data_IF_105578012589
#
_entry.id   IF_105578012589
#
_cell.length_a   1.000
_cell.length_b   1.000
_cell.length_c   1.000
_cell.angle_alpha   90.00
_cell.angle_beta   90.00
_cell.angle_gamma   90.00
#
_symmetry.space_group_name_H-M   'P 1'
#
loop_
_entity.id
_entity.type
_entity.pdbx_description
1 polymer ?
#
# COMPACT_ATOMS: atom_id res chain seq x y z
N UNK A 1 -18.64 -10.83 -84.34
CA UNK A 1 -19.99 -10.29 -83.38
C UNK A 1 -19.34 -10.00 -82.09
N UNK A 2 -19.43 -9.01 -81.57
CA UNK A 2 -19.17 -8.20 -80.36
C UNK A 2 -19.59 -8.03 -79.44
N UNK A 3 -19.59 -8.82 -78.54
CA UNK A 3 -20.32 -8.17 -77.13
C UNK A 3 -19.24 -7.88 -75.96
N UNK A 4 -19.22 -6.41 -75.90
CA UNK A 4 -19.23 -5.58 -74.74
C UNK A 4 -19.85 -6.81 -73.62
N UNK A 5 -19.21 -6.21 -72.02
CA UNK A 5 -19.92 -6.27 -70.86
C UNK A 5 -18.65 -5.48 -70.02
N UNK A 6 -19.69 -4.65 -69.55
CA UNK A 6 -18.97 -3.46 -68.60
C UNK A 6 -19.34 -4.31 -67.37
N UNK A 7 -17.95 -3.83 -66.41
CA UNK A 7 -17.97 -3.01 -65.36
C UNK A 7 -19.11 -3.33 -63.99
N UNK A 8 -18.88 -3.81 -62.52
CA UNK A 8 -19.55 -3.17 -61.94
C UNK A 8 -19.20 -3.88 -60.20
N UNK A 9 -17.63 -2.78 -60.16
CA UNK A 9 -17.11 -3.23 -58.36
C UNK A 9 -17.68 -1.83 -57.42
N UNK A 10 -18.64 -2.37 -56.73
CA UNK A 10 -19.31 -1.37 -55.61
C UNK A 10 -18.04 -1.44 -54.35
N UNK A 11 -17.74 -0.15 -54.53
CA UNK A 11 -16.71 -0.17 -53.44
C UNK A 11 -17.91 0.50 -52.07
N UNK A 12 -18.10 -0.59 -51.05
CA UNK A 12 -18.80 -0.43 -49.63
C UNK A 12 -17.89 -0.06 -48.92
N UNK A 13 -18.33 1.56 -48.52
CA UNK A 13 -17.57 1.71 -47.23
C UNK A 13 -17.77 1.52 -45.89
N UNK A 14 -16.82 1.25 -45.08
CA UNK A 14 -16.94 0.71 -43.64
C UNK A 14 -17.52 2.15 -43.09
N UNK A 15 -18.96 2.08 -42.53
CA UNK A 15 -19.16 3.18 -41.72
C UNK A 15 -18.66 3.23 -40.28
N UNK A 16 -16.93 3.81 -40.26
CA UNK A 16 -16.60 4.15 -38.45
C UNK A 16 -17.74 4.80 -37.87
N UNK A 17 -18.40 4.03 -37.00
CA UNK A 17 -18.69 4.39 -35.97
C UNK A 17 -18.06 4.86 -34.62
N UNK A 18 -17.77 5.96 -34.60
CA UNK A 18 -17.15 6.41 -33.51
C UNK A 18 -17.53 6.37 -32.28
N UNK A 19 -17.60 5.30 -31.68
CA UNK A 19 -17.92 5.07 -30.06
C UNK A 19 -17.34 6.42 -29.26
N UNK A 20 -18.15 7.48 -29.11
CA UNK A 20 -17.46 8.35 -28.67
C UNK A 20 -17.36 7.56 -27.11
N UNK A 21 -16.30 7.71 -26.50
CA UNK A 21 -15.96 6.85 -24.86
C UNK A 21 -16.50 8.27 -24.07
N UNK A 22 -18.01 8.33 -23.35
CA UNK A 22 -18.26 8.78 -22.99
C UNK A 22 -17.50 8.58 -21.42
N UNK A 23 -16.84 9.56 -21.10
CA UNK A 23 -16.20 9.32 -19.86
C UNK A 23 -17.21 10.14 -18.48
N UNK A 24 -18.23 8.89 -18.21
CA UNK A 24 -18.64 9.12 -16.86
C UNK A 24 -18.31 9.42 -16.03
N UNK A 25 -17.53 10.71 -15.77
CA UNK A 25 -17.46 11.39 -13.94
C UNK A 25 -18.19 10.75 -13.53
N UNK A 26 -18.16 9.89 -12.36
CA UNK A 26 -19.27 9.55 -11.20
C UNK A 26 -18.41 10.37 -10.09
N UNK A 27 -19.08 11.63 -9.90
CA UNK A 27 -18.98 12.18 -8.91
C UNK A 27 -19.73 12.60 -7.75
N UNK A 28 -18.77 11.11 -6.79
CA UNK A 28 -19.45 10.70 -5.82
C UNK A 28 -19.25 11.92 -4.97
N UNK A 29 -20.66 12.48 -4.54
CA UNK A 29 -20.64 13.05 -3.40
C UNK A 29 -20.52 13.11 -2.03
N UNK A 30 -19.33 12.76 -1.75
CA UNK A 30 -18.82 12.60 -0.14
C UNK A 30 -18.93 13.37 0.57
N UNK A 31 -19.75 12.66 1.65
CA UNK A 31 -20.82 13.28 2.37
C UNK A 31 -19.84 14.12 3.49
N UNK A 32 -19.76 15.28 4.01
CA UNK A 32 -19.14 16.40 4.22
C UNK A 32 -18.76 15.50 5.54
N UNK A 33 -17.68 15.60 5.60
CA UNK A 33 -16.80 14.63 7.11
C UNK A 33 -16.22 15.68 7.64
N UNK A 34 -17.72 16.41 8.19
CA UNK A 34 -17.38 16.87 9.55
C UNK A 34 -17.55 15.92 10.69
N UNK A 35 -16.12 15.36 10.99
CA UNK A 35 -15.84 14.29 12.00
C UNK A 35 -14.48 15.58 12.26
N UNK A 36 -14.75 15.93 13.64
CA UNK A 36 -13.66 16.65 13.88
C UNK A 36 -13.04 15.63 15.15
N UNK A 37 -12.61 14.67 14.08
CA UNK A 37 -11.03 13.79 14.95
C UNK A 37 -10.28 14.95 15.25
N UNK A 38 -9.75 14.79 16.37
CA UNK A 38 -8.52 15.31 16.41
C UNK A 38 -7.30 15.13 15.74
N UNK A 39 -6.81 16.16 15.38
CA UNK A 39 -5.60 15.50 14.07
C UNK A 39 -4.26 14.85 14.87
N UNK A 40 -3.99 13.89 13.86
CA UNK A 40 -3.26 12.99 14.33
C UNK A 40 -1.90 14.21 14.72
N UNK A 41 -1.25 13.44 15.87
CA UNK A 41 0.00 14.33 15.98
C UNK A 41 1.05 14.75 14.86
N UNK A 42 1.95 15.46 14.80
CA UNK A 42 2.68 16.28 14.04
C UNK A 42 3.89 14.95 14.18
N UNK A 43 4.52 13.95 13.36
CA UNK A 43 5.86 12.94 13.38
C UNK A 43 6.87 13.89 13.44
N UNK A 44 7.83 13.84 14.63
CA UNK A 44 8.72 14.74 14.80
C UNK A 44 10.24 14.49 14.43
N UNK A 45 10.14 13.56 13.76
CA UNK A 45 11.24 13.00 12.74
C UNK A 45 12.13 11.93 13.51
N UNK A 46 12.55 12.00 14.75
CA UNK A 46 13.42 11.07 15.38
C UNK A 46 12.88 9.85 16.24
N UNK A 47 12.34 8.68 15.91
CA UNK A 47 12.22 7.84 16.60
C UNK A 47 13.02 6.78 16.84
N UNK A 48 13.86 6.33 17.88
CA UNK A 48 14.62 5.54 18.45
C UNK A 48 14.29 4.20 17.45
N UNK A 49 15.46 3.85 16.70
CA UNK A 49 15.54 2.74 15.64
C UNK A 49 15.53 1.45 16.74
N UNK A 50 14.85 0.57 16.09
CA UNK A 50 14.84 -0.99 16.46
C UNK A 50 15.95 -1.46 16.01
N UNK A 51 16.62 -2.68 16.60
CA UNK A 51 17.84 -3.31 15.82
C UNK A 51 17.09 -4.62 15.15
N UNK A 52 16.87 -4.01 14.39
CA UNK A 52 15.48 -5.18 13.55
C UNK A 52 16.95 -5.55 12.19
N UNK A 53 17.10 -6.94 12.60
CA UNK A 53 17.95 -7.73 12.08
C UNK A 53 17.67 -8.49 11.14
N UNK A 54 17.10 -7.81 9.94
CA UNK A 54 16.93 -8.20 8.64
C UNK A 54 17.65 -8.78 7.95
N UNK A 55 18.95 -8.46 8.24
CA UNK A 55 19.91 -9.12 7.85
C UNK A 55 20.79 -10.62 8.53
N UNK A 56 19.44 -11.03 9.24
CA UNK A 56 19.80 -12.47 10.12
C UNK A 56 19.61 -13.41 9.23
N UNK A 57 20.23 -14.56 9.57
CA UNK A 57 19.84 -15.81 9.23
C UNK A 57 18.29 -16.41 9.64
N UNK A 58 17.51 -15.32 10.05
CA UNK A 58 16.42 -15.37 10.40
C UNK A 58 15.61 -15.42 8.93
N UNK A 59 15.52 -14.58 8.02
CA UNK A 59 15.18 -14.46 6.97
C UNK A 59 15.57 -15.11 5.37
N UNK A 60 15.54 -15.33 4.79
CA UNK A 60 16.14 -15.85 3.23
C UNK A 60 16.59 -14.28 2.84
N UNK A 61 17.82 -14.48 2.12
CA UNK A 61 18.31 -13.04 1.29
C UNK A 61 17.18 -12.10 0.68
N UNK A 62 17.94 -11.21 0.53
CA UNK A 62 16.92 -10.23 0.12
C UNK A 62 16.07 -10.37 -1.43
N UNK A 63 17.10 -10.89 -2.68
CA UNK A 63 16.89 -11.33 -3.59
C UNK A 63 15.66 -12.19 -3.85
N UNK A 64 16.00 -13.28 -3.05
CA UNK A 64 15.32 -14.46 -2.33
C UNK A 64 14.40 -14.42 -2.41
N UNK A 65 13.34 -13.56 -1.53
CA UNK A 65 12.43 -13.23 -0.69
C UNK A 65 11.00 -13.11 -2.01
N UNK A 66 9.90 -13.51 -1.74
CA UNK A 66 8.77 -12.99 -2.67
C UNK A 66 8.59 -11.94 -3.20
N UNK A 67 8.06 -11.14 -3.49
CA UNK A 67 7.64 -10.27 -4.08
C UNK A 67 5.90 -10.17 -3.16
N UNK A 68 5.92 -8.75 -2.22
CA UNK A 68 5.10 -8.92 -1.32
C UNK A 68 3.37 -7.95 -1.80
N UNK A 69 3.06 -8.19 -1.33
CA UNK A 69 1.54 -7.26 -1.79
C UNK A 69 1.81 -5.54 -1.28
N UNK A 70 2.86 -4.89 -1.70
CA UNK A 70 3.28 -3.74 -1.31
C UNK A 70 3.11 -3.08 -3.16
N UNK A 71 3.03 -3.85 -3.93
CA UNK A 71 2.19 -3.53 -5.11
C UNK A 71 1.01 -2.61 -5.31
N UNK A 72 1.33 -1.29 -5.68
CA UNK A 72 0.03 -0.60 -5.81
C UNK A 72 -0.79 -0.85 -7.36
N UNK A 73 -1.88 -0.09 -7.55
CA UNK A 73 -3.09 -0.38 -8.40
C UNK A 73 -1.68 -0.27 -9.65
N UNK A 74 -2.22 -0.32 -10.97
CA UNK A 74 -1.72 -0.08 -12.26
C UNK A 74 -0.74 0.97 -12.69
N UNK A 75 -2.16 2.47 -12.23
CA UNK A 75 -1.50 3.53 -12.41
C UNK A 75 0.01 4.20 -11.36
N UNK A 76 -0.16 2.86 -10.12
CA UNK A 76 1.12 3.62 -8.79
C UNK A 76 1.34 2.25 -8.60
N UNK A 77 2.88 1.80 -9.61
CA UNK A 77 3.15 0.49 -9.05
C UNK A 77 3.60 0.61 -7.81
N UNK A 78 3.57 1.16 -7.01
CA UNK A 78 4.32 1.13 -5.58
C UNK A 78 3.37 1.55 -4.28
N UNK A 79 2.49 0.48 -3.41
CA UNK A 79 1.75 0.81 -2.63
C UNK A 79 2.66 0.24 -1.20
N UNK A 80 3.83 0.95 -1.05
CA UNK A 80 4.29 1.09 0.00
C UNK A 80 3.72 1.08 1.19
N UNK A 81 3.87 2.16 1.53
CA UNK A 81 2.43 2.99 2.79
C UNK A 81 1.56 2.56 3.09
N UNK A 82 0.51 2.18 2.04
CA UNK A 82 -0.70 0.58 2.06
C UNK A 82 -0.37 -0.38 2.60
N UNK A 83 1.08 -1.10 2.07
CA UNK A 83 1.16 -2.28 2.94
C UNK A 83 1.89 -2.35 4.37
N UNK A 84 2.65 -1.24 4.55
CA UNK A 84 2.91 -1.08 5.96
C UNK A 84 1.86 -0.74 6.80
N UNK A 85 0.68 0.09 6.10
CA UNK A 85 -0.36 0.40 7.18
C UNK A 85 -1.39 -0.94 7.43
N UNK A 86 -0.92 -2.12 6.27
CA UNK A 86 -1.90 -3.28 6.75
C UNK A 86 -1.44 -4.02 7.38
N UNK A 87 -0.14 -4.15 7.09
CA UNK A 87 0.72 -5.11 8.62
C UNK A 87 0.77 -4.44 9.69
N UNK A 88 1.19 -3.43 9.83
CA UNK A 88 0.88 -2.61 11.23
C UNK A 88 -0.60 -2.98 11.52
N UNK A 89 -1.60 -2.83 11.54
CA UNK A 89 -3.22 -3.07 11.69
C UNK A 89 -3.05 -4.10 12.13
N UNK A 90 -2.78 -5.23 11.59
CA UNK A 90 -3.04 -6.96 11.12
C UNK A 90 -1.76 -7.07 12.80
N UNK A 91 -1.01 -6.83 12.89
CA UNK A 91 -0.16 -6.72 13.99
C UNK A 91 -0.68 -6.42 15.36
N UNK A 92 -1.13 -5.26 15.12
CA UNK A 92 -1.62 -4.65 15.94
C UNK A 92 -2.92 -5.23 16.28
N UNK A 93 -3.97 -5.64 15.53
CA UNK A 93 -5.02 -7.02 15.94
C UNK A 93 -4.67 -8.04 16.55
N UNK A 94 -3.30 -8.36 16.18
CA UNK A 94 -2.75 -9.98 16.50
C UNK A 94 -2.38 -10.01 17.80
N UNK A 95 -1.49 -8.80 18.43
CA UNK A 95 -1.12 -8.69 19.94
C UNK A 95 -2.23 -7.43 21.14
N UNK A 96 -3.34 -7.58 20.04
CA UNK A 96 -4.66 -7.08 21.23
C UNK A 96 -4.47 -5.58 21.44
N UNK A 97 -3.67 -4.96 20.47
CA UNK A 97 -4.34 -3.66 19.93
C UNK A 97 -3.43 -2.60 21.95
N UNK A 98 -2.19 -2.75 22.43
CA UNK A 98 -1.58 -2.24 22.70
C UNK A 98 -0.43 -1.81 22.88
N UNK A 99 0.04 -1.36 21.85
CA UNK A 99 0.73 -0.22 20.86
C UNK A 99 0.13 0.82 20.72
N UNK A 100 1.17 2.10 21.51
CA UNK A 100 0.82 2.72 20.75
C UNK A 100 2.04 4.09 20.19
N UNK A 101 1.37 5.18 19.47
CA UNK A 101 2.90 6.27 19.38
C UNK A 101 3.02 5.62 17.65
N UNK A 102 4.49 6.45 17.34
CA UNK A 102 4.25 6.27 15.60
C UNK A 102 5.30 5.14 15.60
N UNK A 103 5.08 4.42 14.37
CA UNK A 103 6.26 3.74 13.66
C UNK A 103 6.61 4.02 12.57
N UNK A 104 7.72 3.86 12.40
CA UNK A 104 8.58 4.97 10.91
C UNK A 104 8.87 2.77 10.15
N UNK A 105 9.04 3.05 9.16
CA UNK A 105 9.78 1.72 7.91
C UNK A 105 10.44 2.40 7.14
N UNK A 106 11.59 2.24 7.08
CA UNK A 106 12.43 2.35 5.94
C UNK A 106 12.93 1.13 4.60
N UNK A 107 12.52 1.35 3.89
CA UNK A 107 13.06 0.36 2.80
C UNK A 107 14.45 0.65 1.55
N UNK A 108 15.41 -0.05 2.08
CA UNK A 108 16.36 0.17 0.87
C UNK A 108 16.07 -0.08 -0.99
N UNK A 109 16.85 0.07 -1.68
CA UNK A 109 16.97 0.09 -3.32
C UNK A 109 17.13 -1.26 -3.70
N UNK A 110 17.46 -2.47 -2.97
CA UNK A 110 17.38 -4.17 -3.17
C UNK A 110 15.41 -4.30 -2.68
N UNK A 111 14.28 -3.62 -2.35
CA UNK A 111 13.26 -3.52 -2.26
C UNK A 111 13.31 -4.26 -0.72
N UNK A 112 14.21 -4.81 0.17
CA UNK A 112 13.68 -5.44 1.49
C UNK A 112 13.91 -3.58 2.54
N UNK A 113 13.10 -4.15 3.49
CA UNK A 113 12.78 -3.40 4.81
C UNK A 113 14.16 -3.60 5.67
N UNK A 114 14.79 -2.35 5.67
CA UNK A 114 16.10 -2.31 6.30
C UNK A 114 15.96 -1.54 7.98
N UNK A 115 15.19 -1.07 7.86
CA UNK A 115 15.03 -0.23 9.25
C UNK A 115 13.68 -0.16 9.84
N UNK A 116 13.47 -0.47 11.25
CA UNK A 116 12.03 0.25 11.79
C UNK A 116 12.31 0.97 13.07
N UNK A 117 11.57 1.89 13.55
CA UNK A 117 11.68 2.68 14.49
C UNK A 117 10.18 2.69 14.96
N UNK A 118 10.41 2.89 15.94
CA UNK A 118 8.92 2.66 17.22
C UNK A 118 9.18 4.30 18.46
N UNK A 119 8.19 4.75 18.81
CA UNK A 119 7.81 6.02 19.89
C UNK A 119 7.83 4.57 21.01
N UNK A 120 6.64 3.90 21.16
CA UNK A 120 6.87 2.72 22.28
C UNK A 120 6.90 1.81 22.01
N UNK A 121 8.05 1.23 21.40
CA UNK A 121 8.42 -0.37 21.10
C UNK A 121 7.35 -1.67 21.99
N UNK A 122 6.62 -1.97 21.45
CA UNK A 122 6.12 -3.32 22.39
C UNK A 122 6.73 -4.75 21.71
N UNK A 123 7.35 -5.43 22.32
CA UNK A 123 7.78 -6.85 21.66
C UNK A 123 7.07 -7.84 21.22
N UNK A 124 5.36 -7.44 21.44
CA UNK A 124 4.97 -8.99 20.47
C UNK A 124 4.79 -7.93 19.14
N UNK A 125 4.76 -7.02 19.53
CA UNK A 125 3.98 -5.98 17.97
C UNK A 125 5.62 -5.83 17.42
N UNK A 126 7.05 -5.41 17.90
CA UNK A 126 7.69 -5.86 17.09
C UNK A 126 8.10 -7.48 16.42
N UNK A 127 7.79 -8.05 17.05
CA UNK A 127 8.86 -9.42 16.59
C UNK A 127 7.26 -9.96 15.38
N UNK A 128 5.92 -9.53 15.07
CA UNK A 128 4.97 -9.82 14.63
C UNK A 128 5.66 -8.59 13.41
N UNK A 129 5.77 -7.26 13.29
CA UNK A 129 6.41 -6.65 12.33
C UNK A 129 7.69 -7.07 11.61
N UNK A 130 8.52 -7.51 12.49
CA UNK A 130 9.60 -8.19 11.69
C UNK A 130 9.63 -9.19 10.87
N UNK A 131 8.76 -10.01 11.46
CA UNK A 131 8.27 -11.35 10.43
C UNK A 131 7.11 -11.11 9.17
N UNK A 132 6.79 -10.30 9.49
CA UNK A 132 5.81 -10.15 8.05
C UNK A 132 6.53 -9.22 7.28
N UNK A 133 7.62 -8.01 7.76
CA UNK A 133 8.01 -7.10 6.39
C UNK A 133 9.56 -8.10 6.58
N UNK A 134 10.18 -9.06 6.88
CA UNK A 134 11.39 -9.39 6.19
C UNK A 134 10.96 -10.68 5.55
N UNK A 135 9.37 -11.15 5.27
CA UNK A 135 9.04 -12.28 4.97
C UNK A 135 8.91 -12.22 3.28
N UNK A 136 9.13 -10.54 2.94
CA UNK A 136 8.74 -10.20 1.76
C UNK A 136 9.41 -9.02 1.35
N UNK A 137 9.56 -8.93 -0.28
CA UNK A 137 10.49 -7.37 -0.74
C UNK A 137 9.50 -6.96 -1.98
N UNK A 138 9.82 -6.05 -2.04
CA UNK A 138 8.96 -4.64 -2.47
C UNK A 138 9.59 -4.60 -3.93
N UNK A 139 8.83 -3.72 -5.15
CA UNK A 139 9.98 -3.69 -6.17
C UNK A 139 9.70 -2.07 -6.14
N UNK A 140 9.63 -1.54 -5.21
CA UNK A 140 9.67 -0.06 -5.09
C UNK A 140 11.12 0.46 -4.63
N UNK A 141 11.57 1.55 -5.19
CA UNK A 141 12.67 2.04 -4.81
C UNK A 141 12.68 2.86 -3.42
N UNK A 142 14.02 2.91 -2.74
CA UNK A 142 14.53 3.58 -1.63
C UNK A 142 13.21 4.57 -1.26
N UNK A 143 12.76 3.91 0.20
CA UNK A 143 11.68 4.84 0.67
C UNK A 143 11.00 4.69 1.84
N UNK A 144 10.58 5.86 2.68
CA UNK A 144 10.51 5.39 4.36
C UNK A 144 8.46 5.96 4.31
N UNK A 145 8.04 5.30 5.12
CA UNK A 145 6.48 5.70 5.69
C UNK A 145 7.06 5.42 7.03
N UNK A 146 5.54 6.65 7.40
CA UNK A 146 5.63 6.29 8.96
C UNK A 146 3.89 6.22 9.41
N UNK A 147 3.57 5.44 10.43
CA UNK A 147 2.35 4.74 10.74
C UNK A 147 1.92 5.17 12.46
N UNK A 148 0.47 5.99 12.44
CA UNK A 148 0.25 5.76 13.47
C UNK A 148 -0.33 4.94 14.12
N UNK A 149 -0.24 4.44 15.39
CA UNK A 149 -0.60 3.64 16.04
C UNK A 149 -1.95 4.18 17.02
N UNK A 150 -2.01 5.32 17.66
CA UNK A 150 -2.78 5.98 18.41
C UNK A 150 -2.08 6.45 19.99
N UNK A 151 -2.88 6.94 20.90
CA UNK A 151 -2.63 7.49 22.03
C UNK A 151 -2.87 6.46 23.20
N UNK A 152 -3.87 5.66 23.01
CA UNK A 152 -5.50 5.40 23.96
C UNK A 152 -5.39 3.88 23.96
N UNK A 153 -4.48 2.81 23.30
CA UNK A 153 -4.72 1.71 23.07
C UNK A 153 -4.49 1.10 24.00
N UNK A 154 -5.31 0.10 24.81
CA UNK A 154 -5.24 -0.52 26.06
C UNK A 154 -5.85 -2.22 26.36
N UNK A 155 -5.58 -2.55 25.30
CA UNK A 155 -5.79 -3.86 24.59
C UNK A 155 -7.38 -4.22 24.16
N UNK A 156 -7.78 -3.59 23.59
CA UNK A 156 -9.70 -3.64 23.04
C UNK A 156 -9.12 -3.23 21.71
N UNK A 157 -8.55 -4.03 20.55
CA UNK A 157 -9.35 -3.13 19.07
C UNK A 157 -10.44 -3.20 19.28
N UNK A 158 -10.76 -1.60 18.42
CA UNK A 158 -11.87 -1.39 17.77
C UNK A 158 -12.56 -2.68 16.88
N UNK A 159 -13.45 -2.73 17.18
CA UNK A 159 -13.84 -3.72 15.95
C UNK A 159 -14.31 -3.33 14.33
N UNK A 160 -14.17 -2.25 14.13
CA UNK A 160 -14.15 -1.27 12.88
C UNK A 160 -12.96 -0.33 12.70
N UNK A 161 -12.12 -0.65 11.96
CA UNK A 161 -10.98 0.10 11.37
C UNK A 161 -11.37 1.93 11.48
N UNK A 162 -10.73 2.82 11.16
CA UNK A 162 -11.40 4.17 10.53
C UNK A 162 -12.18 3.71 9.36
N UNK A 163 -13.70 3.77 9.05
CA UNK A 163 -14.22 3.90 8.31
C UNK A 163 -14.13 5.23 7.21
N UNK A 164 -13.02 4.93 6.49
CA UNK A 164 -13.17 5.29 5.39
C UNK A 164 -14.37 6.19 4.20
#
# INVERSE_FOLDING_TARGET
MRRLVLAGVLFGLPALFAQACQRQADLVDEPDATVLTKPTPEYDGDLPMLDADFASDAFAACEERPFGTCMGPNDFVCGFAEWVRALARECQKQTGCKTNGWLTVKMGDDGCVSEIGMDRPNPEIVACLLEKLGAERCPCPAIETTYYFGEGNSGKCPDAGPKG
#
